data_IF_606604621516
#
_entry.id   IF_606604621516
#
_cell.length_a   1.000
_cell.length_b   1.000
_cell.length_c   1.000
_cell.angle_alpha   90.00
_cell.angle_beta   90.00
_cell.angle_gamma   90.00
#
_symmetry.space_group_name_H-M   'P 1'
#
loop_
_entity.id
_entity.type
_entity.pdbx_description
1 polymer ?
#
# COMPACT_ATOMS: atom_id res chain seq x y z
N UNK A 1 19.03 -7.19 32.24
CA UNK A 1 18.67 -7.62 31.14
C UNK A 1 17.70 -5.79 31.04
N UNK A 2 18.25 -4.67 31.71
CA UNK A 2 17.78 -3.23 32.05
C UNK A 2 18.55 -2.34 31.64
N UNK A 3 19.35 -2.89 30.73
CA UNK A 3 20.92 -1.49 30.39
C UNK A 3 21.02 -2.07 29.12
N UNK A 4 20.29 -2.24 27.97
CA UNK A 4 20.61 -2.03 26.73
C UNK A 4 19.22 -1.50 25.52
N UNK A 5 18.22 -0.38 26.27
CA UNK A 5 16.95 0.35 25.93
C UNK A 5 17.41 1.46 26.27
N UNK A 6 18.28 2.10 26.31
CA UNK A 6 18.58 3.36 26.72
C UNK A 6 18.77 4.52 25.45
N UNK A 7 19.44 3.61 24.32
CA UNK A 7 19.59 4.03 23.50
C UNK A 7 19.19 4.28 22.32
N UNK A 8 17.72 4.29 22.26
CA UNK A 8 16.09 4.16 21.24
C UNK A 8 15.63 5.41 21.04
N UNK A 9 15.79 6.70 21.55
CA UNK A 9 14.82 7.37 21.80
C UNK A 9 15.45 8.97 21.83
N UNK A 10 16.31 9.40 20.74
CA UNK A 10 16.63 10.43 20.65
C UNK A 10 16.75 10.53 19.23
N UNK A 11 16.02 11.43 18.49
CA UNK A 11 15.96 12.00 17.22
C UNK A 11 15.07 11.46 15.98
N UNK A 12 13.74 11.99 16.44
CA UNK A 12 13.09 12.38 14.98
C UNK A 12 11.70 13.60 16.08
N UNK A 13 12.90 14.79 15.55
CA UNK A 13 12.35 15.89 14.90
C UNK A 13 13.31 16.99 14.70
N UNK A 14 12.49 17.43 13.37
CA UNK A 14 13.13 18.51 12.94
C UNK A 14 14.03 18.65 11.42
N UNK A 15 13.29 19.59 10.58
CA UNK A 15 13.53 20.13 9.48
C UNK A 15 13.75 19.00 7.64
N UNK A 16 12.85 19.51 7.09
CA UNK A 16 12.91 18.71 5.70
C UNK A 16 13.90 20.31 4.84
N UNK A 17 14.68 19.58 4.21
CA UNK A 17 15.57 20.95 3.61
C UNK A 17 15.83 19.38 1.98
N UNK A 18 14.87 20.16 1.32
CA UNK A 18 14.87 19.77 -0.40
C UNK A 18 16.29 20.26 -1.17
N UNK A 19 16.83 19.23 -1.16
CA UNK A 19 18.39 20.00 -1.99
C UNK A 19 17.79 18.93 -3.57
N UNK A 20 17.65 19.56 -4.38
CA UNK A 20 17.65 19.89 -5.95
C UNK A 20 18.97 19.36 -6.26
N UNK A 21 19.13 18.07 -7.20
CA UNK A 21 20.02 17.48 -7.58
C UNK A 21 20.00 17.47 -9.38
N UNK A 22 20.85 18.03 -9.98
CA UNK A 22 20.78 17.73 -11.31
C UNK A 22 21.11 16.67 -12.10
N UNK A 23 20.25 16.45 -13.10
CA UNK A 23 20.30 15.25 -13.81
C UNK A 23 21.48 14.66 -14.85
N UNK A 24 22.70 14.04 -14.10
CA UNK A 24 23.60 13.33 -15.06
C UNK A 24 22.84 12.11 -15.40
N UNK A 25 23.13 11.66 -16.41
CA UNK A 25 22.78 10.83 -17.47
C UNK A 25 22.99 9.53 -16.89
N UNK A 26 23.12 8.32 -16.05
CA UNK A 26 23.74 7.03 -15.71
C UNK A 26 23.16 6.37 -16.46
N UNK A 27 23.76 5.31 -17.50
CA UNK A 27 23.64 3.90 -18.31
C UNK A 27 23.22 3.23 -17.17
N UNK A 28 22.06 2.40 -17.58
CA UNK A 28 21.27 1.48 -16.72
C UNK A 28 21.86 0.07 -17.05
N UNK A 29 22.49 -0.83 -15.87
CA UNK A 29 22.74 -2.09 -16.70
C UNK A 29 21.36 -2.63 -16.24
N UNK A 30 21.39 -3.54 -17.17
CA UNK A 30 20.05 -4.23 -17.42
C UNK A 30 19.57 -5.63 -16.25
N UNK A 31 19.98 -5.16 -15.27
CA UNK A 31 19.29 -6.32 -14.11
C UNK A 31 17.80 -5.92 -13.18
N UNK A 32 17.41 -4.91 -13.37
CA UNK A 32 16.17 -4.42 -12.32
C UNK A 32 14.95 -5.15 -12.68
N UNK A 33 14.82 -6.52 -12.37
CA UNK A 33 13.72 -7.41 -12.95
C UNK A 33 12.31 -5.70 -12.15
N UNK A 34 11.60 -5.98 -13.01
CA UNK A 34 10.20 -4.84 -12.41
C UNK A 34 9.57 -5.92 -12.02
N UNK A 35 9.15 -5.58 -10.47
CA UNK A 35 8.62 -6.19 -9.45
C UNK A 35 6.95 -6.52 -10.19
N UNK A 36 6.85 -5.78 -11.08
CA UNK A 36 5.07 -5.81 -11.38
C UNK A 36 5.58 -6.44 -12.97
N UNK A 37 5.06 -8.11 -13.36
CA UNK A 37 4.96 -8.50 -14.57
C UNK A 37 4.23 -8.66 -14.82
N UNK A 38 2.56 -8.31 -14.70
CA UNK A 38 1.28 -8.53 -15.25
C UNK A 38 0.96 -7.65 -16.48
N UNK A 39 0.81 -8.75 -17.45
CA UNK A 39 0.29 -7.81 -19.15
C UNK A 39 -0.74 -7.16 -18.91
N UNK A 40 -1.72 -6.76 -17.22
CA UNK A 40 -2.93 -5.99 -17.69
C UNK A 40 -2.56 -4.77 -16.70
N UNK A 41 -1.94 -5.15 -14.96
CA UNK A 41 -2.28 -4.46 -14.28
C UNK A 41 -0.68 -3.44 -14.67
N UNK A 42 0.12 -4.16 -14.96
CA UNK A 42 1.82 -2.79 -14.94
C UNK A 42 1.69 -2.61 -16.35
N UNK A 43 2.91 -1.06 -16.67
CA UNK A 43 2.91 -1.33 -17.72
C UNK A 43 3.15 -1.78 -18.97
N UNK A 44 2.73 -1.20 -20.10
CA UNK A 44 2.34 -2.23 -21.40
C UNK A 44 1.32 -1.79 -22.23
N UNK A 45 1.18 -2.43 -23.22
CA UNK A 45 0.48 -1.83 -24.22
C UNK A 45 -0.88 -2.12 -24.01
N UNK A 46 -1.88 -3.25 -22.71
CA UNK A 46 -2.90 -3.10 -22.48
C UNK A 46 -3.18 -2.47 -21.78
N UNK A 47 -2.57 -1.74 -20.60
CA UNK A 47 -2.49 -0.85 -19.75
C UNK A 47 -2.96 0.63 -20.38
N UNK A 48 -1.75 0.33 -21.41
CA UNK A 48 -1.08 2.30 -21.99
C UNK A 48 -2.91 2.09 -22.88
N UNK A 49 -3.29 1.42 -23.44
CA UNK A 49 -4.53 1.39 -24.02
C UNK A 49 -5.68 1.97 -23.64
N UNK A 50 -6.03 1.06 -22.60
CA UNK A 50 -7.27 1.46 -21.53
C UNK A 50 -7.10 2.88 -21.21
N UNK A 51 -5.97 3.13 -20.45
CA UNK A 51 -5.55 4.48 -19.87
C UNK A 51 -5.88 5.31 -20.50
N UNK A 52 -5.11 5.61 -21.65
CA UNK A 52 -5.15 6.90 -23.26
C UNK A 52 -6.21 6.83 -23.08
N UNK A 53 -7.10 5.99 -23.86
CA UNK A 53 -8.80 6.28 -24.15
C UNK A 53 -9.42 6.74 -23.46
N UNK A 54 -9.33 6.66 -21.50
CA UNK A 54 -9.90 7.35 -20.60
C UNK A 54 -11.52 6.79 -20.72
N UNK A 55 -10.91 5.64 -20.50
CA UNK A 55 -11.92 4.51 -20.36
C UNK A 55 -13.11 4.94 -19.53
N UNK A 56 -12.28 5.14 -18.09
CA UNK A 56 -12.92 5.99 -16.88
C UNK A 56 -12.08 6.71 -16.86
N UNK A 57 -12.62 7.64 -15.36
CA UNK A 57 -12.32 8.94 -15.08
C UNK A 57 -10.95 8.80 -14.31
N UNK A 58 -11.25 7.70 -13.62
CA UNK A 58 -9.88 7.63 -12.70
C UNK A 58 -8.82 6.62 -13.49
N UNK A 59 -7.95 6.70 -13.45
CA UNK A 59 -6.45 5.63 -13.82
C UNK A 59 -6.69 4.90 -12.91
N UNK A 60 -7.05 4.84 -11.62
CA UNK A 60 -7.35 3.62 -10.52
C UNK A 60 -8.44 2.79 -10.91
N UNK A 61 -9.34 3.49 -11.55
CA UNK A 61 -10.79 2.12 -11.25
C UNK A 61 -10.71 1.00 -12.30
N UNK A 62 -9.46 1.31 -13.67
CA UNK A 62 -9.32 -0.22 -13.95
C UNK A 62 -8.43 -1.32 -13.71
N UNK A 63 -7.05 -0.42 -13.34
CA UNK A 63 -6.04 -1.21 -12.35
C UNK A 63 -7.00 -2.23 -11.27
N UNK A 64 -7.85 -1.74 -10.68
CA UNK A 64 -8.58 -2.11 -9.35
C UNK A 64 -9.47 -3.25 -9.71
N UNK A 65 -9.86 -3.53 -11.00
CA UNK A 65 -10.77 -4.48 -11.44
C UNK A 65 -10.26 -6.21 -11.98
N UNK A 66 -11.14 -7.40 -10.69
CA UNK A 66 -10.63 -8.38 -11.04
C UNK A 66 -10.53 -9.19 -12.71
N UNK A 67 -10.06 -9.73 -13.23
CA UNK A 67 -10.87 -10.37 -14.38
C UNK A 67 -12.04 -11.31 -13.87
N UNK A 68 -12.91 -11.63 -14.87
CA UNK A 68 -13.93 -12.76 -14.84
C UNK A 68 -13.43 -13.82 -15.72
N UNK A 69 -12.78 -14.06 -16.65
CA UNK A 69 -12.69 -14.81 -17.42
C UNK A 69 -10.52 -15.46 -17.27
N UNK A 70 -9.99 -16.38 -17.61
CA UNK A 70 -8.65 -16.78 -17.53
C UNK A 70 -7.78 -15.40 -18.12
N UNK A 71 -6.59 -15.65 -17.76
CA UNK A 71 -5.58 -14.47 -18.15
C UNK A 71 -5.54 -14.58 -19.79
N UNK A 72 -5.58 -15.88 -20.04
CA UNK A 72 -4.64 -16.04 -21.48
C UNK A 72 -6.04 -15.71 -22.54
N UNK A 73 -7.23 -16.14 -21.91
CA UNK A 73 -8.41 -15.68 -22.71
C UNK A 73 -8.60 -14.28 -23.02
N UNK A 74 -8.55 -13.44 -21.75
CA UNK A 74 -8.60 -11.98 -21.52
C UNK A 74 -7.29 -11.46 -22.48
N UNK A 75 -6.24 -11.50 -22.40
CA UNK A 75 -5.37 -11.21 -23.31
C UNK A 75 -5.56 -11.87 -24.90
N UNK A 76 -6.08 -12.82 -25.12
CA UNK A 76 -6.41 -13.12 -26.68
C UNK A 76 -7.69 -12.37 -27.35
N UNK A 77 -8.94 -12.17 -26.37
CA UNK A 77 -9.76 -11.24 -26.72
C UNK A 77 -9.24 -9.40 -27.22
N UNK A 78 -8.39 -9.36 -25.87
CA UNK A 78 -7.64 -7.90 -26.30
C UNK A 78 -6.97 -8.03 -27.42
N UNK A 79 -6.00 -8.71 -28.15
CA UNK A 79 -5.35 -9.06 -29.28
C UNK A 79 -6.42 -8.56 -30.22
N UNK A 80 -7.55 -8.80 -30.17
CA UNK A 80 -8.59 -8.67 -31.65
C UNK A 80 -8.87 -7.05 -31.69
N UNK A 81 -8.65 -6.35 -30.34
CA UNK A 81 -9.41 -5.04 -30.41
C UNK A 81 -8.79 -4.14 -30.87
N UNK A 82 -9.02 -3.56 -32.48
CA UNK A 82 -8.11 -2.95 -33.17
C UNK A 82 -7.59 -1.54 -32.54
N UNK A 83 -6.30 -0.83 -33.15
CA UNK A 83 -5.68 -0.59 -32.74
C UNK A 83 -6.19 1.25 -32.12
N UNK A 84 -6.94 1.40 -32.91
CA UNK A 84 -8.01 2.79 -33.15
C UNK A 84 -9.32 2.41 -32.63
N UNK A 85 -9.77 1.76 -31.74
CA UNK A 85 -10.86 1.38 -31.02
C UNK A 85 -11.39 2.49 -30.67
N UNK A 86 -12.89 2.73 -30.51
CA UNK A 86 -13.85 3.56 -29.49
C UNK A 86 -13.52 3.25 -28.27
N UNK A 87 -13.71 4.50 -27.36
CA UNK A 87 -14.27 4.20 -25.95
C UNK A 87 -15.37 3.16 -26.05
N UNK A 88 -16.14 3.58 -26.28
CA UNK A 88 -17.29 2.48 -26.60
C UNK A 88 -16.69 1.07 -26.53
N UNK A 89 -15.80 0.09 -27.78
CA UNK A 89 -15.45 -1.15 -27.78
C UNK A 89 -14.50 -1.23 -26.61
N UNK A 90 -14.06 -0.36 -26.05
CA UNK A 90 -13.24 -0.71 -24.75
C UNK A 90 -14.30 -1.03 -23.92
N UNK A 91 -14.98 -0.05 -23.62
CA UNK A 91 -16.17 -0.67 -22.63
C UNK A 91 -16.82 -1.69 -22.26
N UNK A 92 -16.86 -1.97 -23.51
CA UNK A 92 -17.82 -3.03 -24.27
C UNK A 92 -16.71 -4.78 -23.36
N UNK A 93 -15.58 -4.55 -24.25
CA UNK A 93 -14.31 -5.72 -23.84
C UNK A 93 -14.69 -5.56 -22.22
N UNK A 94 -14.16 -4.38 -21.64
CA UNK A 94 -14.52 -4.10 -20.12
C UNK A 94 -15.34 -5.16 -19.37
N UNK A 95 -16.47 -4.86 -19.62
CA UNK A 95 -17.98 -4.93 -19.28
C UNK A 95 -18.07 -6.72 -19.65
N UNK A 96 -17.48 -7.20 -20.59
CA UNK A 96 -17.45 -8.72 -20.39
C UNK A 96 -16.53 -9.47 -19.69
N UNK A 97 -14.72 -9.15 -19.98
CA UNK A 97 -13.99 -10.09 -19.46
C UNK A 97 -13.65 -9.29 -18.16
N UNK A 98 -14.14 -8.23 -17.20
CA UNK A 98 -13.81 -7.61 -15.82
C UNK A 98 -14.84 -7.49 -15.00
N UNK A 99 -14.44 -7.54 -13.70
CA UNK A 99 -15.69 -7.33 -12.80
C UNK A 99 -15.74 -5.75 -12.39
N UNK A 100 -16.24 -6.02 -10.88
CA UNK A 100 -16.02 -4.07 -10.53
C UNK A 100 -14.83 -3.77 -9.56
N UNK A 101 -14.44 -2.91 -9.48
CA UNK A 101 -13.67 -2.67 -9.17
C UNK A 101 -13.79 -2.67 -7.27
N UNK A 102 -12.79 -3.34 -6.64
CA UNK A 102 -12.15 -3.64 -5.20
C UNK A 102 -13.40 -5.07 -5.00
N UNK A 103 -14.26 -5.93 -5.93
CA UNK A 103 -14.75 -7.09 -5.80
C UNK A 103 -14.08 -8.11 -4.97
N UNK A 104 -12.83 -8.06 -4.55
CA UNK A 104 -12.48 -8.62 -4.14
C UNK A 104 -12.09 -8.31 -2.24
N UNK A 105 -13.06 -7.88 -2.27
CA UNK A 105 -13.36 -7.08 -0.32
C UNK A 105 -14.67 -6.87 -0.06
N UNK A 106 -14.82 -8.29 0.63
CA UNK A 106 -15.92 -8.03 1.24
C UNK A 106 -15.70 -7.16 3.14
N UNK A 107 -16.54 -6.96 3.52
CA UNK A 107 -16.95 -6.42 5.06
C UNK A 107 -15.99 -7.46 5.99
N UNK A 108 -15.19 -7.38 6.56
CA UNK A 108 -14.58 -8.40 8.02
C UNK A 108 -15.25 -7.74 8.92
N UNK A 109 -15.67 -9.26 9.40
CA UNK A 109 -16.52 -9.18 11.31
C UNK A 109 -15.63 -8.55 12.09
N UNK A 110 -15.98 -7.63 12.67
CA UNK A 110 -14.91 -7.08 13.79
C UNK A 110 -15.57 -7.74 15.41
N UNK A 111 -14.78 -9.05 15.87
CA UNK A 111 -15.64 -9.65 16.87
C UNK A 111 -15.72 -9.06 17.79
N UNK A 112 -16.50 -9.02 18.90
CA UNK A 112 -16.58 -8.43 19.88
C UNK A 112 -16.53 -6.69 19.81
N UNK A 113 -17.31 -6.11 19.03
CA UNK A 113 -17.03 -4.58 19.02
C UNK A 113 -17.42 -4.11 20.15
N UNK A 114 -16.87 -3.03 20.93
CA UNK A 114 -16.89 -2.58 22.20
C UNK A 114 -17.20 -1.30 21.68
N UNK A 115 -18.67 -1.27 21.59
CA UNK A 115 -20.06 -0.10 21.57
C UNK A 115 -19.43 1.00 22.21
N UNK A 116 -19.22 1.09 23.35
CA UNK A 116 -18.50 1.91 24.82
C UNK A 116 -17.56 1.84 24.95
N UNK A 117 -16.40 1.84 24.03
CA UNK A 117 -14.97 1.79 24.72
C UNK A 117 -14.74 2.94 25.50
N UNK A 118 -13.34 2.16 26.40
CA UNK A 118 -13.24 2.74 27.94
C UNK A 118 -12.73 4.26 27.72
N UNK A 119 -12.12 4.79 26.35
CA UNK A 119 -11.46 5.81 26.17
C UNK A 119 -12.45 7.00 26.02
N UNK A 120 -13.64 6.52 26.01
CA UNK A 120 -15.30 7.51 25.53
C UNK A 120 -15.46 8.04 27.34
N UNK A 121 -15.39 7.26 28.10
CA UNK A 121 -15.55 7.89 29.60
C UNK A 121 -14.76 8.94 29.75
N UNK A 122 -13.42 9.09 29.35
CA UNK A 122 -12.78 10.41 29.69
C UNK A 122 -12.87 11.49 28.96
N UNK A 123 -13.94 11.83 28.25
CA UNK A 123 -14.31 12.93 27.41
C UNK A 123 -15.84 13.49 28.01
N UNK A 124 -14.95 14.94 28.78
CA UNK A 124 -16.06 15.96 29.36
C UNK A 124 -17.05 16.27 28.61
N UNK A 125 -16.77 16.51 27.39
CA UNK A 125 -17.29 17.81 26.33
C UNK A 125 -18.39 16.75 25.17
N UNK A 126 -19.77 17.10 25.93
CA UNK A 126 -20.63 16.07 24.35
C UNK A 126 -20.38 16.40 23.63
N UNK A 127 -19.99 17.34 23.12
CA UNK A 127 -19.59 17.36 21.38
C UNK A 127 -18.62 16.50 20.96
N UNK A 128 -17.20 16.75 21.77
CA UNK A 128 -16.26 15.98 21.17
C UNK A 128 -16.47 14.32 21.94
N UNK A 129 -17.16 14.02 22.72
CA UNK A 129 -18.03 12.47 23.07
C UNK A 129 -18.56 12.12 21.57
N UNK A 130 -19.62 12.96 21.11
CA UNK A 130 -20.07 12.48 20.07
C UNK A 130 -19.37 12.38 18.72
N UNK A 131 -18.93 13.53 18.39
CA UNK A 131 -17.76 13.12 17.39
C UNK A 131 -16.79 12.34 18.06
N UNK A 132 -16.16 11.53 19.14
CA UNK A 132 -15.29 10.56 19.00
C UNK A 132 -16.59 9.06 18.93
N UNK A 133 -17.52 9.23 19.24
CA UNK A 133 -18.20 7.65 19.04
C UNK A 133 -18.64 7.37 18.04
N UNK A 134 -19.04 8.63 17.04
CA UNK A 134 -18.83 8.47 15.10
C UNK A 134 -17.70 8.29 15.14
N UNK A 135 -16.89 8.58 15.24
CA UNK A 135 -15.43 8.33 14.74
C UNK A 135 -15.36 6.86 15.20
N UNK A 136 -15.27 5.78 16.07
CA UNK A 136 -15.37 5.32 16.70
C UNK A 136 -16.14 3.88 16.07
N UNK A 137 -17.81 4.28 15.44
CA UNK A 137 -18.53 3.58 14.44
C UNK A 137 -18.16 3.45 13.14
N UNK A 138 -17.31 3.85 12.74
CA UNK A 138 -16.73 3.42 11.36
C UNK A 138 -15.76 2.46 11.50
N UNK A 139 -15.54 1.82 12.19
CA UNK A 139 -14.42 1.15 11.85
C UNK A 139 -15.04 -0.30 11.31
N UNK A 140 -16.43 -0.92 11.86
CA UNK A 140 -16.91 -2.05 10.85
C UNK A 140 -17.23 -1.68 9.70
N UNK A 141 -17.39 -0.29 8.86
CA UNK A 141 -17.90 0.07 7.56
C UNK A 141 -16.39 0.10 7.07
N UNK A 142 -15.14 0.26 7.53
CA UNK A 142 -13.98 0.31 7.24
C UNK A 142 -12.99 -1.16 7.25
N UNK A 143 -13.57 -2.31 8.24
CA UNK A 143 -12.88 -3.07 7.95
C UNK A 143 -13.32 -4.12 7.16
N UNK A 144 -12.19 -4.70 6.00
CA UNK A 144 -12.33 -5.39 4.94
C UNK A 144 -11.74 -6.28 5.35
N UNK A 145 -11.65 -7.78 4.32
CA UNK A 145 -11.30 -9.06 4.27
C UNK A 145 -11.14 -9.38 2.81
N UNK A 146 -9.92 -10.02 2.29
CA UNK A 146 -10.12 -10.36 1.12
C UNK A 146 -10.77 -12.15 0.82
N UNK A 147 -11.44 -11.83 -0.32
CA UNK A 147 -12.37 -12.93 -0.64
C UNK A 147 -12.23 -13.34 -2.20
N UNK A 148 -11.45 -14.18 -2.28
CA UNK A 148 -11.27 -14.19 -4.11
C UNK A 148 -11.63 -15.57 -4.57
N UNK A 149 -12.64 -16.36 -4.00
CA UNK A 149 -13.79 -16.97 -3.72
C UNK A 149 -14.40 -17.48 -5.12
N UNK A 150 -14.63 -16.35 -5.67
CA UNK A 150 -15.41 -16.09 -6.68
C UNK A 150 -14.35 -16.10 -8.26
N UNK A 151 -13.51 -15.78 -8.17
CA UNK A 151 -12.65 -15.94 -9.21
C UNK A 151 -12.19 -17.23 -9.47
N UNK A 152 -12.28 -17.43 -11.36
CA UNK A 152 -12.40 -18.71 -11.62
C UNK A 152 -10.58 -19.13 -12.19
N UNK A 153 -10.51 -20.55 -12.24
CA UNK A 153 -9.61 -21.07 -12.19
C UNK A 153 -8.37 -20.09 -13.76
N UNK A 154 -7.50 -19.70 -13.33
CA UNK A 154 -6.48 -18.62 -14.31
C UNK A 154 -7.19 -16.86 -14.49
N UNK A 155 -7.98 -17.08 -13.66
CA UNK A 155 -8.47 -15.20 -13.25
C UNK A 155 -7.10 -14.68 -12.87
N UNK A 156 -6.82 -13.68 -12.68
CA UNK A 156 -5.82 -12.76 -12.09
C UNK A 156 -6.84 -11.79 -11.69
N UNK A 157 -6.38 -10.57 -10.63
CA UNK A 157 -6.99 -9.40 -9.66
C UNK A 157 -4.91 -8.94 -9.63
N UNK A 158 -4.91 -7.38 -9.40
CA UNK A 158 -3.77 -6.46 -8.74
C UNK A 158 -4.20 -6.92 -7.37
N UNK A 159 -4.65 -7.22 -6.74
CA UNK A 159 -5.24 -7.13 -5.37
C UNK A 159 -3.70 -8.30 -4.64
N UNK A 160 -2.86 -8.06 -4.27
CA UNK A 160 -1.69 -8.84 -3.35
C UNK A 160 -2.36 -9.83 -2.44
N UNK A 161 -2.57 -11.29 -2.45
CA UNK A 161 -3.15 -12.38 -1.76
C UNK A 161 -2.88 -11.74 -0.09
N UNK A 162 -4.19 -11.54 0.67
CA UNK A 162 -3.68 -11.79 2.35
C UNK A 162 -4.78 -12.47 2.88
N UNK A 163 -4.17 -12.87 4.02
CA UNK A 163 -5.06 -13.97 4.48
C UNK A 163 -5.85 -13.24 6.12
N UNK A 164 -5.79 -12.30 6.65
CA UNK A 164 -6.00 -11.42 7.37
C UNK A 164 -6.95 -10.25 7.20
N UNK A 165 -7.92 -9.82 8.37
CA UNK A 165 -8.85 -8.57 8.24
C UNK A 165 -7.80 -7.50 8.32
N UNK A 166 -8.46 -6.39 7.29
CA UNK A 166 -7.51 -5.05 7.71
C UNK A 166 -8.42 -4.13 7.69
N UNK A 167 -7.71 -2.61 7.92
CA UNK A 167 -8.95 -1.22 7.50
C UNK A 167 -8.22 -0.59 6.33
N UNK A 168 -9.08 -0.41 5.64
CA UNK A 168 -8.76 0.47 4.51
C UNK A 168 -9.07 2.19 4.57
N UNK A 169 -8.57 2.95 4.03
CA UNK A 169 -8.63 4.30 4.46
C UNK A 169 -10.42 4.61 3.88
N UNK A 170 -10.57 4.39 2.90
CA UNK A 170 -11.93 4.65 2.38
C UNK A 170 -12.22 5.01 0.99
N UNK A 171 -13.26 5.28 0.67
CA UNK A 171 -13.26 5.63 -1.11
C UNK A 171 -12.79 4.55 -1.87
N UNK A 172 -11.80 5.68 -2.62
CA UNK A 172 -11.34 4.88 -3.51
C UNK A 172 -9.87 4.16 -3.46
N UNK A 173 -9.49 4.44 -2.25
CA UNK A 173 -8.63 3.44 -1.67
C UNK A 173 -9.29 2.05 -0.72
N UNK A 174 -9.00 1.58 -1.22
CA UNK A 174 -9.69 0.23 -1.45
C UNK A 174 -8.50 -1.15 -0.35
N UNK A 175 -7.11 -0.99 -1.02
CA UNK A 175 -6.29 -1.48 -0.57
C UNK A 175 -5.58 -1.28 1.55
N UNK A 176 -5.05 -2.12 1.70
CA UNK A 176 -4.19 -1.40 2.75
C UNK A 176 -3.63 -0.53 2.67
N UNK A 177 -2.92 0.73 3.07
CA UNK A 177 -1.69 1.38 3.06
C UNK A 177 -0.95 1.38 4.17
N UNK A 178 0.50 1.65 3.90
CA UNK A 178 1.51 1.36 4.80
C UNK A 178 1.50 2.34 5.78
N UNK A 179 1.60 3.54 5.36
CA UNK A 179 1.90 4.18 6.66
C UNK A 179 0.81 4.77 7.35
N UNK A 180 -0.44 5.25 6.68
CA UNK A 180 -1.68 5.31 6.95
C UNK A 180 -2.24 4.33 8.05
N UNK A 181 -1.77 2.89 7.98
CA UNK A 181 -2.20 1.82 9.00
C UNK A 181 -1.61 2.25 10.37
N UNK A 182 -0.02 2.70 10.48
CA UNK A 182 0.22 2.79 12.10
C UNK A 182 -0.71 3.98 12.86
N UNK A 183 -1.34 5.23 12.20
CA UNK A 183 -2.40 5.78 12.51
C UNK A 183 -3.31 5.43 12.66
N UNK A 184 -4.11 4.36 11.93
CA UNK A 184 -5.08 3.83 11.90
C UNK A 184 -4.95 2.58 13.28
N UNK A 185 -3.81 1.82 13.42
CA UNK A 185 -3.94 0.76 14.46
C UNK A 185 -3.61 1.66 15.88
N UNK A 186 -3.09 3.27 15.95
CA UNK A 186 -3.25 4.03 17.41
C UNK A 186 -5.04 3.93 17.66
N UNK A 187 -5.49 4.90 16.50
CA UNK A 187 -7.21 4.34 16.49
C UNK A 187 -7.78 2.96 17.32
N UNK A 188 -7.55 2.12 16.32
CA UNK A 188 -7.81 1.02 16.83
C UNK A 188 -7.42 -0.04 18.46
N UNK A 189 -6.28 0.75 18.74
CA UNK A 189 -6.08 0.49 19.74
C UNK A 189 -6.92 1.33 21.44
N UNK A 190 -6.91 2.47 20.90
CA UNK A 190 -8.04 3.00 21.41
C UNK A 190 -8.96 2.76 21.85
N UNK A 191 -9.61 2.29 20.38
CA UNK A 191 -10.78 1.41 20.33
C UNK A 191 -11.09 -0.18 20.43
N UNK A 192 -10.28 -0.42 21.41
CA UNK A 192 -10.40 -1.36 22.21
C UNK A 192 -10.08 -2.66 21.14
N UNK A 193 -9.75 -2.66 19.87
CA UNK A 193 -9.86 -3.36 18.48
C UNK A 193 -8.82 -3.96 18.69
N UNK A 194 -7.77 -4.74 19.45
CA UNK A 194 -6.84 -5.41 19.52
C UNK A 194 -6.48 -6.58 18.12
N UNK A 195 -7.76 -7.42 18.22
CA UNK A 195 -7.52 -8.43 17.10
C UNK A 195 -7.47 -8.30 15.50
N UNK A 196 -8.00 -6.86 15.41
CA UNK A 196 -7.68 -6.09 13.63
C UNK A 196 -6.30 -5.73 13.53
N UNK A 197 -6.02 -4.77 14.96
CA UNK A 197 -4.89 -4.28 15.07
C UNK A 197 -3.73 -5.22 14.82
N UNK A 198 -3.79 -6.73 15.58
CA UNK A 198 -2.75 -7.55 15.20
C UNK A 198 -2.72 -8.10 13.99
N UNK A 199 -4.19 -8.58 13.38
CA UNK A 199 -4.56 -9.08 11.96
C UNK A 199 -3.24 -8.04 10.60
N UNK A 200 -3.43 -6.63 11.18
CA UNK A 200 -3.09 -5.34 9.89
C UNK A 200 -1.23 -5.63 9.96
N UNK A 201 -0.83 -6.05 11.58
CA UNK A 201 0.73 -6.15 11.81
C UNK A 201 1.27 -7.13 11.06
N UNK A 202 0.47 -8.66 11.20
CA UNK A 202 1.01 -9.67 10.78
C UNK A 202 0.59 -10.01 9.31
N UNK A 203 -0.13 -8.84 8.82
CA UNK A 203 -0.47 -9.15 7.21
C UNK A 203 1.02 -7.98 6.84
N UNK A 204 1.53 -7.06 7.43
CA UNK A 204 2.23 -6.04 6.94
C UNK A 204 3.67 -6.87 7.11
N UNK A 205 3.85 -8.28 8.09
CA UNK A 205 5.09 -9.27 8.25
C UNK A 205 5.17 -9.54 6.93
N UNK A 206 4.08 -10.61 6.88
CA UNK A 206 3.69 -11.35 5.63
C UNK A 206 4.50 -10.72 3.81
N UNK A 207 4.30 -9.25 3.96
CA UNK A 207 4.46 -8.80 2.83
C UNK A 207 5.92 -8.66 3.15
N UNK A 208 6.81 -7.70 4.30
CA UNK A 208 8.29 -8.46 4.17
C UNK A 208 8.45 -9.64 3.92
N UNK A 209 7.88 -10.60 4.46
CA UNK A 209 8.33 -12.08 4.46
C UNK A 209 8.17 -12.40 2.69
N UNK A 210 7.48 -12.23 2.30
CA UNK A 210 7.64 -12.34 0.66
C UNK A 210 8.09 -11.31 -0.25
N UNK A 211 8.59 -10.10 0.07
CA UNK A 211 8.97 -8.94 -0.92
C UNK A 211 9.97 -7.76 -0.48
N UNK A 212 10.51 -8.86 1.12
CA UNK A 212 11.45 -8.32 1.30
C UNK A 212 11.20 -6.62 2.32
N UNK A 213 10.46 -6.19 1.94
CA UNK A 213 9.73 -4.96 2.36
C UNK A 213 7.91 -4.84 2.30
N UNK A 214 7.26 -3.75 3.25
CA UNK A 214 6.08 -3.28 3.31
C UNK A 214 6.18 -2.30 1.38
N UNK A 215 5.17 -2.98 0.60
CA UNK A 215 4.32 -2.16 -0.28
C UNK A 215 3.76 -1.00 0.16
N UNK A 216 4.03 0.28 -1.06
CA UNK A 216 3.04 1.09 -0.34
C UNK A 216 1.71 1.04 -0.13
N UNK A 217 0.95 -0.11 -0.59
CA UNK A 217 -0.48 -0.50 -0.58
C UNK A 217 -0.13 -1.84 -0.88
N UNK A 218 -1.40 -3.13 -0.40
CA UNK A 218 -1.52 -4.44 -1.16
C UNK A 218 -2.28 -4.16 -2.69
N UNK A 219 -1.64 -3.80 -3.72
CA UNK A 219 -1.62 -4.21 -5.13
C UNK A 219 -0.47 -4.37 -5.76
N UNK A 220 -0.21 -5.17 -6.68
CA UNK A 220 0.61 -5.52 -7.43
C UNK A 220 1.54 -4.11 -8.13
N UNK A 221 1.13 -3.44 -8.50
CA UNK A 221 1.37 -2.20 -9.23
C UNK A 221 2.06 -1.43 -8.30
N UNK A 222 2.08 -1.73 -6.78
CA UNK A 222 2.79 -0.91 -5.52
C UNK A 222 4.12 -1.76 -5.59
N UNK A 223 4.48 -2.80 -5.98
CA UNK A 223 5.81 -3.57 -5.60
C UNK A 223 6.82 -2.88 -5.81
N UNK A 224 6.58 -2.09 -6.99
CA UNK A 224 8.24 -1.13 -6.92
C UNK A 224 8.36 0.16 -5.71
N UNK A 225 7.64 0.34 -5.01
CA UNK A 225 7.75 1.37 -3.77
C UNK A 225 7.25 1.27 -2.60
N UNK A 226 7.91 1.15 -1.76
CA UNK A 226 7.37 1.33 -0.49
C UNK A 226 6.34 2.68 -0.17
N UNK A 227 6.66 2.76 1.27
CA UNK A 227 5.69 4.19 2.30
C UNK A 227 6.49 4.26 3.17
N UNK A 228 6.64 5.36 4.27
CA UNK A 228 7.11 6.25 5.46
C UNK A 228 7.37 4.15 6.32
N UNK A 229 8.44 4.28 6.66
CA UNK A 229 8.83 2.71 7.14
C UNK A 229 7.99 2.65 9.01
N UNK A 230 7.47 1.97 9.19
CA UNK A 230 6.32 2.54 10.49
C UNK A 230 6.39 0.98 11.09
N UNK A 231 6.38 -0.11 10.60
CA UNK A 231 6.33 -1.15 11.13
C UNK A 231 6.88 -1.42 12.16
N UNK A 232 7.48 -1.52 12.77
CA UNK A 232 8.49 -0.99 14.30
C UNK A 232 7.79 -0.60 14.91
N UNK A 233 7.21 0.95 14.55
CA UNK A 233 6.41 1.48 15.36
C UNK A 233 5.09 0.94 15.45
N UNK A 234 4.57 0.03 14.80
CA UNK A 234 3.10 -0.21 14.68
C UNK A 234 3.44 -1.62 16.11
N UNK A 235 4.24 -2.29 15.52
CA UNK A 235 4.80 -3.45 16.53
C UNK A 235 5.15 -3.30 18.13
N UNK A 236 5.64 -2.11 18.24
CA UNK A 236 6.07 -1.45 19.39
C UNK A 236 4.52 -0.66 20.52
N UNK A 237 3.76 0.40 19.49
CA UNK A 237 2.74 0.63 19.89
C UNK A 237 1.31 -0.63 20.46
N UNK A 238 1.51 -1.82 19.99
CA UNK A 238 0.37 -2.73 19.57
C UNK A 238 1.05 -3.63 20.98
N UNK A 239 2.61 -3.97 21.23
CA UNK A 239 3.12 -4.35 22.29
C UNK A 239 2.66 -3.41 23.72
N UNK A 240 2.81 -2.24 23.49
CA UNK A 240 2.32 -1.32 24.51
C UNK A 240 0.77 -1.36 25.46
N UNK A 241 0.29 -1.32 24.35
CA UNK A 241 -1.36 -1.55 25.15
C UNK A 241 -1.23 -2.85 24.72
N UNK A 242 -0.80 -3.87 24.60
CA UNK A 242 -1.28 -5.58 25.06
C UNK A 242 -0.40 -6.65 26.09
N UNK A 243 0.99 -6.04 25.89
CA UNK A 243 1.96 -6.69 26.63
C UNK A 243 2.28 -8.43 26.25
N UNK A 244 1.77 -8.36 24.69
CA UNK A 244 1.86 -9.07 23.60
C UNK A 244 3.05 -9.61 23.35
N UNK A 245 4.23 -10.37 24.31
CA UNK A 245 5.75 -10.44 23.94
C UNK A 245 5.68 -11.63 22.82
N UNK A 246 4.43 -12.45 22.72
CA UNK A 246 4.47 -13.38 21.85
C UNK A 246 4.74 -12.77 20.06
N UNK A 247 4.12 -12.08 19.87
CA UNK A 247 4.25 -11.10 18.57
C UNK A 247 5.39 -10.18 18.66
N UNK A 248 5.90 -9.91 19.26
CA UNK A 248 7.06 -8.93 19.65
C UNK A 248 8.25 -9.81 19.11
N UNK A 249 8.13 -11.34 19.71
CA UNK A 249 9.63 -12.07 19.10
C UNK A 249 9.39 -12.46 18.16
N UNK A 250 7.77 -13.10 17.54
CA UNK A 250 7.60 -13.06 16.12
C UNK A 250 7.67 -12.09 15.52
N UNK A 251 7.97 -10.75 15.21
CA UNK A 251 8.02 -10.10 14.44
C UNK A 251 9.55 -9.41 14.24
N UNK A 252 10.15 -9.67 15.06
CA UNK A 252 11.73 -9.10 15.61
C UNK A 252 12.50 -9.47 14.76
N UNK A 253 12.33 -10.47 14.19
CA UNK A 253 13.29 -11.18 12.92
C UNK A 253 13.22 -11.07 11.33
N UNK A 254 11.61 -10.40 10.88
CA UNK A 254 10.95 -9.79 9.90
C UNK A 254 11.12 -8.36 10.12
N UNK A 255 11.40 -7.72 11.01
CA UNK A 255 11.47 -6.14 11.10
C UNK A 255 13.00 -5.71 10.73
N UNK A 256 13.77 -6.58 11.54
CA UNK A 256 15.51 -7.20 10.60
C UNK A 256 15.57 -6.88 9.04
N UNK A 257 15.08 -7.71 8.68
CA UNK A 257 15.01 -8.09 7.30
C UNK A 257 14.26 -6.42 6.38
N UNK A 258 13.24 -5.69 7.18
CA UNK A 258 12.79 -4.54 6.11
C UNK A 258 13.52 -3.59 7.00
N UNK A 259 14.35 -3.84 7.81
CA UNK A 259 15.57 -2.74 7.97
C UNK A 259 16.75 -2.91 7.18
N UNK A 260 17.42 -4.24 6.84
CA UNK A 260 18.03 -4.55 5.87
C UNK A 260 17.58 -4.22 4.15
N UNK A 261 16.76 -4.16 4.10
CA UNK A 261 16.01 -3.80 3.15
C UNK A 261 16.36 -2.15 2.49
N UNK A 262 15.90 -1.40 3.36
CA UNK A 262 16.06 0.38 3.56
C UNK A 262 17.48 0.27 3.14
N UNK A 263 18.44 -0.21 4.41
CA UNK A 263 19.85 -0.30 4.21
C UNK A 263 20.98 -0.48 3.31
N UNK A 264 20.35 -1.27 2.29
CA UNK A 264 20.58 -2.11 1.12
C UNK A 264 20.27 -1.51 -0.44
N UNK A 265 19.15 -1.08 -0.17
CA UNK A 265 18.40 -0.47 -1.32
C UNK A 265 17.99 1.06 -1.54
N UNK A 266 18.18 1.80 -0.54
CA UNK A 266 17.75 2.96 -0.53
C UNK A 266 18.77 4.30 -0.10
N UNK A 267 19.49 3.55 0.42
CA UNK A 267 21.29 3.85 1.26
C UNK A 267 21.85 5.49 0.37
N UNK A 268 22.38 6.21 0.62
CA UNK A 268 23.39 7.16 -0.39
C UNK A 268 24.40 7.65 0.80
N UNK A 269 24.91 8.20 0.32
CA UNK A 269 26.57 8.94 0.87
C UNK A 269 26.33 10.37 0.54
N UNK A 270 25.96 11.19 1.79
CA UNK A 270 25.76 12.93 1.79
C UNK A 270 27.13 13.53 2.51
N UNK A 271 27.86 13.80 1.88
CA UNK A 271 29.11 14.94 2.44
C UNK A 271 28.49 16.06 2.96
N UNK A 272 28.58 16.26 4.50
CA UNK A 272 28.35 18.05 4.87
C UNK A 272 29.50 19.07 4.39
N UNK A 273 28.87 20.10 4.17
CA UNK A 273 29.46 21.70 3.43
C UNK A 273 30.14 21.93 4.33
N UNK A 274 29.63 21.48 5.35
CA UNK A 274 30.35 22.62 6.52
C UNK A 274 31.01 21.45 7.29
N UNK A 275 30.84 20.75 7.81
CA UNK A 275 32.04 19.91 8.40
C UNK A 275 32.90 18.52 7.73
N UNK A 276 32.41 18.67 6.02
CA UNK A 276 33.39 17.60 5.45
C UNK A 276 32.73 16.09 6.16
N UNK A 277 32.20 15.97 6.72
CA UNK A 277 31.93 14.76 7.03
C UNK A 277 30.94 13.74 6.66
N UNK A 278 31.21 12.98 6.21
CA UNK A 278 30.62 12.00 5.10
C UNK A 278 29.36 10.92 5.96
N UNK A 279 28.08 10.95 5.98
CA UNK A 279 26.87 10.87 6.09
C UNK A 279 26.61 9.26 5.56
N UNK A 280 25.84 8.01 5.96
CA UNK A 280 25.18 7.48 5.35
C UNK A 280 23.63 7.80 5.66
N UNK A 281 22.70 7.97 4.77
CA UNK A 281 21.37 8.17 5.28
C UNK A 281 20.11 7.28 4.05
N UNK A 282 19.37 7.60 4.15
CA UNK A 282 18.24 6.83 3.05
C UNK A 282 17.30 7.81 2.49
N UNK A 283 16.91 7.14 1.03
CA UNK A 283 16.29 8.50 0.58
C UNK A 283 14.66 7.67 0.22
N UNK A 284 13.95 8.24 -0.09
CA UNK A 284 12.74 7.77 -1.28
C UNK A 284 13.32 7.86 -2.55
N UNK A 285 13.28 6.41 -2.83
CA UNK A 285 13.45 6.18 -4.20
C UNK A 285 12.76 5.21 -5.09
N UNK A 286 12.43 5.16 -6.56
CA UNK A 286 11.59 4.28 -6.96
C UNK A 286 12.11 4.19 -8.59
N UNK A 287 12.74 2.90 -8.76
CA UNK A 287 13.07 3.10 -10.07
C UNK A 287 12.32 2.11 -11.08
N UNK A 288 11.42 3.66 -11.74
CA UNK A 288 9.97 3.52 -12.66
C UNK A 288 10.67 4.31 -14.17
N UNK A 289 9.91 3.80 -15.52
CA UNK A 289 10.47 4.29 -16.53
C UNK A 289 9.04 4.18 -17.38
N UNK A 290 7.77 4.25 -16.60
CA UNK A 290 6.43 3.96 -17.01
C UNK A 290 5.28 5.09 -16.26
N UNK A 291 4.48 5.58 -16.81
CA UNK A 291 3.18 5.97 -16.13
C UNK A 291 2.77 4.80 -14.55
N UNK A 292 2.61 5.48 -13.48
CA UNK A 292 1.77 4.52 -12.45
C UNK A 292 0.95 4.39 -13.03
N UNK A 293 0.30 3.01 -12.91
CA UNK A 293 -0.74 2.16 -13.77
C UNK A 293 -2.13 3.13 -13.09
N UNK A 294 -1.91 3.33 -11.65
CA UNK A 294 -3.04 3.60 -10.87
C UNK A 294 -3.16 5.49 -11.15
N UNK A 295 -2.72 6.07 -11.99
CA UNK A 295 -2.65 7.54 -12.32
C UNK A 295 -1.98 7.81 -13.81
N UNK A 296 -2.43 6.49 -14.48
CA UNK A 296 -1.27 6.37 -16.08
C UNK A 296 -1.90 7.73 -16.89
N UNK A 297 -2.61 7.86 -17.13
CA UNK A 297 -3.02 9.20 -17.66
C UNK A 297 -2.97 10.69 -17.42
N UNK A 298 -2.70 10.99 -15.69
CA UNK A 298 -2.34 12.00 -15.46
C UNK A 298 -0.91 11.91 -15.64
N UNK A 299 -0.24 11.29 -15.24
CA UNK A 299 1.56 11.20 -15.39
C UNK A 299 1.79 11.24 -16.39
N UNK A 300 1.28 10.77 -17.76
CA UNK A 300 1.11 10.65 -19.08
C UNK A 300 1.19 12.12 -19.76
N UNK A 301 0.05 12.85 -18.68
CA UNK A 301 -0.50 14.14 -19.29
C UNK A 301 1.17 14.92 -18.86
N UNK A 302 1.37 15.06 -17.25
CA UNK A 302 2.16 15.98 -16.59
C UNK A 302 3.38 15.81 -17.21
N UNK A 303 3.80 14.75 -18.43
CA UNK A 303 5.09 14.88 -19.13
C UNK A 303 5.07 15.15 -20.58
N UNK A 304 4.21 15.08 -21.30
CA UNK A 304 3.81 14.76 -22.75
C UNK A 304 2.93 15.92 -23.48
N UNK A 305 2.17 16.46 -22.33
CA UNK A 305 0.98 17.64 -22.58
C UNK A 305 1.89 19.09 -21.81
N UNK A 306 2.96 18.88 -21.38
CA UNK A 306 3.73 19.90 -20.38
C UNK A 306 4.32 20.84 -21.26
N UNK A 307 4.45 20.66 -23.20
CA UNK A 307 5.49 21.21 -24.00
C UNK A 307 4.07 22.16 -24.39
#
# INVERSE_FOLDING_TARGET
MKTQWTTFTHVFVTSWMLVAVNPGYLSVNASYRYLCDSPIYCPGPFLEKIQLNRVFNDSKTFVDMPTLKPLEEVIAAFSRIPQNASRDTLLDFISTYFGSEGQELVPATLDHFPYHPSFLQKIRSPILYEFAIRVHNYWPNLARKVDQSFMCAGCVSSFIPMNRSFVIPGGRFREIYYWDSYFVIEGLLVSELYGVAKDMILNFLDFVETYGFVPNGSRIYYLNRSQPPLLVQMVKIYYQATNDTSLLFHAFPTLIKEYNFWRQNTSIHVTSPKSQKRYTLNRYIVHNISPRPESYFEDYETVELAT
#
